data_IF_303316846289
#
_entry.id   IF_303316846289
#
_cell.length_a   1.000
_cell.length_b   1.000
_cell.length_c   1.000
_cell.angle_alpha   90.00
_cell.angle_beta   90.00
_cell.angle_gamma   90.00
#
_symmetry.space_group_name_H-M   'P 1'
#
loop_
_entity.id
_entity.type
_entity.pdbx_description
1 polymer ?
#
# COMPACT_ATOMS: atom_id res chain seq x y z
N UNK A 1 42.66 23.42 -13.33
CA UNK A 1 41.64 23.51 -13.40
C UNK A 1 40.93 22.34 -12.54
N UNK A 2 40.77 21.97 -11.35
CA UNK A 2 40.48 20.78 -10.87
C UNK A 2 38.49 20.85 -10.99
N UNK A 3 38.19 20.10 -11.92
CA UNK A 3 36.44 20.00 -11.90
C UNK A 3 36.18 19.73 -10.46
N UNK A 4 35.56 20.20 -9.79
CA UNK A 4 34.73 19.87 -8.20
C UNK A 4 34.12 18.48 -8.74
N UNK A 5 34.08 17.83 -7.73
CA UNK A 5 32.90 16.75 -7.89
C UNK A 5 31.54 16.55 -7.84
N UNK A 6 30.67 16.93 -8.85
CA UNK A 6 29.19 17.10 -8.47
C UNK A 6 28.55 16.50 -7.48
N UNK A 7 28.08 16.92 -6.06
CA UNK A 7 27.31 15.98 -5.66
C UNK A 7 25.83 15.93 -6.04
N UNK A 8 25.76 14.71 -6.20
CA UNK A 8 24.81 14.01 -6.59
C UNK A 8 24.04 14.16 -5.50
N UNK A 9 23.15 15.25 -5.06
CA UNK A 9 22.20 15.13 -4.03
C UNK A 9 21.30 14.33 -4.54
N UNK A 10 21.04 12.49 -3.58
CA UNK A 10 19.81 11.55 -3.39
C UNK A 10 18.77 12.49 -3.15
N UNK A 11 17.33 12.24 -3.77
CA UNK A 11 16.04 12.77 -3.41
C UNK A 11 16.16 11.90 -2.28
N UNK A 12 15.43 12.90 -1.23
CA UNK A 12 15.14 11.96 -0.27
C UNK A 12 13.92 11.25 0.16
N UNK A 13 14.55 10.35 0.83
CA UNK A 13 13.35 9.10 0.60
C UNK A 13 12.43 8.88 1.93
N UNK A 14 10.83 8.79 2.17
CA UNK A 14 10.36 8.58 3.13
C UNK A 14 9.49 7.09 2.44
N UNK A 15 9.48 6.08 3.90
CA UNK A 15 8.62 5.17 4.29
C UNK A 15 7.77 4.83 4.31
N UNK A 16 6.68 4.44 3.54
CA UNK A 16 5.64 4.07 3.29
C UNK A 16 4.67 2.90 3.37
N UNK A 17 4.54 2.39 4.72
CA UNK A 17 4.02 1.02 5.13
C UNK A 17 2.79 1.22 4.89
N UNK A 18 2.04 0.25 4.22
CA UNK A 18 0.72 -0.08 3.97
C UNK A 18 0.53 -1.23 3.73
N UNK A 19 -1.32 -1.37 3.24
CA UNK A 19 -1.75 -2.79 3.45
C UNK A 19 -3.02 -2.62 2.04
N UNK A 20 -3.14 -3.08 0.90
CA UNK A 20 -4.03 -2.94 -0.02
C UNK A 20 -5.52 -3.22 0.72
N UNK A 21 -6.12 -3.77 1.79
CA UNK A 21 -7.03 -3.52 2.49
C UNK A 21 -7.41 -2.56 2.44
N UNK A 22 -6.12 -1.41 3.23
CA UNK A 22 -6.77 -0.22 4.02
C UNK A 22 -7.26 1.43 3.38
N UNK A 23 -8.33 0.95 3.78
CA UNK A 23 -9.06 2.31 3.31
C UNK A 23 -8.34 3.67 3.58
N UNK A 24 -7.61 3.51 4.87
CA UNK A 24 -6.50 4.58 4.43
C UNK A 24 -5.64 4.97 4.18
N UNK A 25 -5.14 3.76 3.70
CA UNK A 25 -3.95 4.51 2.71
C UNK A 25 -4.32 4.31 1.31
N UNK A 26 -5.77 4.14 1.13
CA UNK A 26 -6.11 4.67 -0.33
C UNK A 26 -6.63 5.91 -0.48
N UNK A 27 -6.71 6.59 0.72
CA UNK A 27 -7.11 8.10 1.07
C UNK A 27 -5.86 8.71 0.80
N UNK A 28 -4.61 8.45 1.98
CA UNK A 28 -3.15 8.94 1.77
C UNK A 28 -2.52 8.45 0.36
N UNK A 29 -2.71 7.37 -0.30
CA UNK A 29 -1.81 6.91 -1.33
C UNK A 29 -1.52 8.29 -2.63
N UNK A 30 -2.86 8.57 -3.03
CA UNK A 30 -2.73 9.87 -3.96
C UNK A 30 -2.02 10.79 -3.87
N UNK A 31 -2.75 11.85 -2.24
CA UNK A 31 -1.86 12.99 -1.93
C UNK A 31 -0.65 12.61 -1.23
N UNK A 32 -0.16 11.53 -1.07
CA UNK A 32 1.19 11.49 -0.96
C UNK A 32 2.13 11.13 -2.66
N UNK A 33 1.77 10.17 -3.06
CA UNK A 33 2.21 10.71 -4.60
C UNK A 33 2.07 12.21 -5.78
N UNK A 34 1.10 12.84 -4.85
CA UNK A 34 0.96 14.34 -5.65
C UNK A 34 2.31 15.12 -4.92
N UNK A 35 2.50 14.97 -3.45
CA UNK A 35 3.71 15.49 -3.11
C UNK A 35 4.25 14.94 -3.16
N UNK A 36 5.38 13.96 -3.60
CA UNK A 36 6.19 13.02 -3.84
C UNK A 36 6.43 13.21 -5.65
N UNK A 37 5.75 14.12 -6.03
CA UNK A 37 6.47 14.46 -7.62
C UNK A 37 6.83 16.11 -7.30
N UNK A 38 5.35 17.09 -6.25
CA UNK A 38 5.58 18.16 -6.46
C UNK A 38 7.20 18.33 -5.64
N UNK A 39 7.39 17.69 -4.35
CA UNK A 39 9.03 18.16 -3.96
C UNK A 39 9.70 17.39 -4.21
N UNK A 40 9.89 16.55 -5.04
CA UNK A 40 11.17 15.34 -5.58
C UNK A 40 11.90 14.63 -4.88
N UNK A 41 10.71 14.00 -3.92
CA UNK A 41 10.82 12.73 -2.87
C UNK A 41 10.51 11.66 -3.67
N UNK A 42 11.78 10.67 -3.27
CA UNK A 42 11.00 8.94 -3.44
C UNK A 42 10.46 8.46 -2.31
N UNK A 43 9.32 7.65 -2.29
CA UNK A 43 8.53 6.88 -1.84
C UNK A 43 9.01 5.58 -1.87
N UNK A 44 9.23 5.00 -0.85
CA UNK A 44 9.58 3.46 -0.65
C UNK A 44 8.28 3.11 0.37
N UNK A 45 7.76 1.93 -1.06
CA UNK A 45 7.17 1.27 -0.18
C UNK A 45 7.12 -0.10 0.40
N UNK A 46 6.35 -0.55 1.55
CA UNK A 46 6.50 -1.60 2.94
C UNK A 46 5.07 -2.02 2.92
N UNK A 47 5.55 -3.53 3.16
CA UNK A 47 4.51 -4.23 2.87
C UNK A 47 4.21 -4.04 4.53
N UNK A 48 2.70 -4.14 5.35
CA UNK A 48 2.74 -4.11 7.06
C UNK A 48 1.81 -5.06 7.09
N UNK A 49 0.66 -5.47 6.19
CA UNK A 49 -0.23 -6.40 6.02
C UNK A 49 -1.17 -7.00 7.82
N UNK A 50 -1.93 -6.26 7.92
CA UNK A 50 -3.14 -5.59 9.13
C UNK A 50 -3.45 -7.80 9.63
N UNK A 51 -4.01 -8.21 8.38
CA UNK A 51 -4.12 -9.70 8.59
C UNK A 51 -3.76 -10.73 7.69
N UNK A 52 -3.04 -11.61 8.00
CA UNK A 52 -2.39 -12.62 7.20
C UNK A 52 -3.06 -14.00 6.23
N UNK A 53 -4.14 -14.03 7.20
CA UNK A 53 -5.29 -15.39 6.76
C UNK A 53 -5.98 -15.07 7.35
N UNK A 54 -7.13 -16.43 6.74
CA UNK A 54 -8.58 -16.44 7.09
C UNK A 54 -8.52 -16.57 8.81
N UNK A 55 -7.63 -17.24 9.80
CA UNK A 55 -7.53 -18.05 10.74
C UNK A 55 -7.65 -16.67 11.23
N UNK A 56 -6.35 -16.00 11.10
CA UNK A 56 -6.32 -14.48 11.59
C UNK A 56 -7.79 -13.06 11.91
N UNK A 57 -8.51 -13.11 10.25
CA UNK A 57 -9.19 -12.77 10.37
C UNK A 57 -10.63 -12.67 11.58
N UNK A 58 -10.48 -14.38 11.62
CA UNK A 58 -11.34 -14.93 12.59
C UNK A 58 -11.10 -14.20 14.07
N UNK A 59 -9.92 -14.59 14.63
CA UNK A 59 -9.21 -14.71 15.82
C UNK A 59 -9.36 -12.94 16.05
N UNK A 60 -9.19 -11.99 15.05
CA UNK A 60 -9.40 -10.74 15.28
C UNK A 60 -11.02 -9.99 15.27
N UNK A 61 -11.97 -10.91 14.61
CA UNK A 61 -13.03 -10.59 14.08
C UNK A 61 -13.84 -11.03 14.70
N UNK A 62 -13.81 -12.05 15.26
CA UNK A 62 -14.62 -13.28 15.73
C UNK A 62 -15.16 -14.01 14.16
N UNK A 63 -15.67 -13.69 13.66
CA UNK A 63 -16.15 -14.35 11.78
C UNK A 63 -15.49 -13.74 10.68
N UNK A 64 -15.69 -14.08 9.81
CA UNK A 64 -15.54 -13.59 8.23
C UNK A 64 -16.67 -12.31 8.37
N UNK A 65 -18.19 -12.88 8.60
CA UNK A 65 -19.20 -12.20 8.32
C UNK A 65 -18.87 -10.50 9.13
N UNK A 66 -18.59 -10.92 10.59
CA UNK A 66 -18.15 -10.00 11.31
C UNK A 66 -17.06 -9.06 10.60
N UNK A 67 -16.30 -9.76 10.30
CA UNK A 67 -15.11 -8.87 9.71
C UNK A 67 -15.63 -8.00 8.78
N UNK A 68 -16.03 -8.59 7.46
CA UNK A 68 -16.81 -7.76 6.52
C UNK A 68 -17.70 -6.52 6.86
N UNK A 69 -18.35 -6.89 7.78
CA UNK A 69 -19.36 -6.13 8.44
C UNK A 69 -18.28 -5.01 9.42
N UNK A 70 -17.32 -4.79 10.28
CA UNK A 70 -16.92 -4.22 10.70
C UNK A 70 -15.97 -3.29 9.78
N UNK A 71 -14.97 -3.81 8.48
CA UNK A 71 -14.28 -3.15 8.06
C UNK A 71 -14.94 -2.42 6.86
N UNK A 72 -16.42 -2.46 6.54
CA UNK A 72 -17.31 -1.89 5.68
C UNK A 72 -17.54 -0.64 6.31
N UNK A 73 -17.57 -0.25 7.82
CA UNK A 73 -17.63 1.08 8.92
C UNK A 73 -16.64 1.63 9.14
N UNK A 74 -15.68 0.90 8.97
CA UNK A 74 -14.51 1.71 8.99
C UNK A 74 -14.05 2.39 7.46
N UNK A 75 -14.74 1.91 6.79
CA UNK A 75 -14.80 2.39 5.41
C UNK A 75 -15.37 3.76 5.43
N UNK A 76 -16.48 3.42 5.86
CA UNK A 76 -17.42 4.87 5.82
C UNK A 76 -16.35 6.40 6.28
N UNK A 77 -15.76 5.94 7.16
CA UNK A 77 -15.20 6.99 8.15
C UNK A 77 -13.68 7.40 7.04
N UNK A 78 -13.51 6.42 6.55
CA UNK A 78 -12.05 6.79 5.28
C UNK A 78 -13.15 7.15 3.62
N UNK A 79 -14.23 7.14 3.28
CA UNK A 79 -15.14 7.64 2.45
C UNK A 79 -15.17 9.23 2.56
N UNK A 80 -15.72 9.39 3.87
CA UNK A 80 -15.59 10.92 4.17
C UNK A 80 -14.41 11.72 4.12
N UNK A 81 -13.44 11.11 4.10
CA UNK A 81 -12.47 11.91 4.03
C UNK A 81 -11.44 11.33 2.43
N UNK A 82 -12.15 10.78 1.33
CA UNK A 82 -11.54 11.15 0.18
C UNK A 82 -11.83 11.20 -0.58
N UNK A 83 -11.02 12.24 -1.43
CA UNK A 83 -11.10 13.61 -1.98
C UNK A 83 -11.66 13.99 -3.40
N UNK A 84 -12.20 12.71 -3.55
CA UNK A 84 -12.85 11.86 -4.88
C UNK A 84 -14.35 11.07 -5.00
N UNK A 85 -14.63 10.52 -3.78
CA UNK A 85 -15.64 9.64 -3.16
C UNK A 85 -15.23 8.24 -4.07
N UNK A 86 -14.13 7.57 -4.27
CA UNK A 86 -13.58 6.52 -4.98
C UNK A 86 -14.28 5.06 -4.13
N UNK A 87 -14.66 5.18 -2.71
CA UNK A 87 -14.75 4.25 -1.83
C UNK A 87 -15.92 3.66 -2.26
N UNK A 88 -16.42 2.29 -2.91
CA UNK A 88 -17.32 1.55 -2.86
C UNK A 88 -18.36 0.79 -1.88
N UNK A 89 -18.85 1.46 -0.94
CA UNK A 89 -18.97 0.89 0.02
C UNK A 89 -20.22 -0.33 -0.21
N UNK A 90 -21.44 -0.31 -1.04
CA UNK A 90 -22.40 -0.68 -1.12
C UNK A 90 -21.95 -1.70 -2.62
N UNK A 91 -21.30 -1.49 -2.99
CA UNK A 91 -20.96 -2.40 -4.31
C UNK A 91 -20.12 -3.65 -3.05
N UNK A 92 -19.23 -3.24 -2.43
CA UNK A 92 -18.59 -4.24 -1.83
C UNK A 92 -19.94 -5.29 -0.51
N UNK A 93 -20.24 -4.80 -0.07
CA UNK A 93 -21.54 -5.23 0.72
C UNK A 93 -22.03 -5.94 -0.18
N UNK A 94 -22.43 -5.92 -1.38
CA UNK A 94 -23.35 -6.66 -2.24
C UNK A 94 -22.52 -7.65 -2.34
N UNK A 95 -21.45 -8.13 -2.22
CA UNK A 95 -20.19 -9.31 -3.19
C UNK A 95 -20.46 -10.78 -2.45
N UNK A 96 -20.44 -11.54 -2.74
CA UNK A 96 -20.98 -12.97 -1.82
C UNK A 96 -19.51 -13.38 -1.50
N UNK A 97 -18.22 -12.92 -1.76
CA UNK A 97 -17.09 -13.52 -1.14
C UNK A 97 -16.70 -12.63 0.14
N UNK A 98 -16.00 -13.46 0.93
CA UNK A 98 -15.54 -13.36 2.22
C UNK A 98 -14.79 -12.30 1.90
N UNK A 99 -14.52 -10.94 3.19
CA UNK A 99 -13.77 -9.93 2.71
C UNK A 99 -11.69 -10.51 3.26
N UNK A 100 -11.28 -9.71 2.18
CA UNK A 100 -9.71 -11.10 1.77
C UNK A 100 -8.80 -10.37 3.17
N UNK A 101 -8.20 -11.00 3.12
CA UNK A 101 -6.93 -10.63 4.12
C UNK A 101 -5.80 -10.24 3.40
N UNK A 102 -4.93 -9.10 3.38
CA UNK A 102 -4.08 -8.16 3.09
C UNK A 102 -2.55 -9.05 2.38
N UNK A 103 -2.72 -10.31 2.78
CA UNK A 103 -1.83 -11.14 2.05
C UNK A 103 -1.50 -11.01 0.46
N UNK A 104 -1.89 -11.98 0.13
CA UNK A 104 -1.86 -11.91 -1.52
C UNK A 104 -1.83 -10.79 -2.09
N UNK A 105 -2.42 -9.67 -2.06
CA UNK A 105 -2.36 -7.97 -2.14
C UNK A 105 -0.72 -7.94 -1.81
N UNK A 106 -0.07 -7.88 -0.32
CA UNK A 106 1.11 -8.04 -0.24
C UNK A 106 2.52 -8.56 -1.51
N UNK A 107 1.98 -10.17 -1.55
CA UNK A 107 2.79 -10.67 -1.98
C UNK A 107 2.62 -10.33 -3.60
N UNK A 108 1.61 -9.61 -4.31
CA UNK A 108 1.63 -9.59 -5.54
C UNK A 108 2.46 -7.82 -5.92
N UNK A 109 2.29 -7.14 -4.81
CA UNK A 109 3.21 -5.95 -4.61
C UNK A 109 4.74 -5.89 -4.89
N UNK A 110 5.00 -6.27 -3.54
CA UNK A 110 6.51 -7.40 -3.86
C UNK A 110 6.80 -7.89 -5.13
N UNK A 111 5.99 -8.51 -5.65
CA UNK A 111 6.48 -9.27 -7.06
C UNK A 111 6.59 -8.58 -8.59
N UNK A 112 5.43 -7.68 -8.12
CA UNK A 112 5.53 -6.20 -9.05
C UNK A 112 7.23 -5.44 -8.27
N UNK A 113 7.23 -5.35 -7.44
CA UNK A 113 8.54 -4.60 -7.08
C UNK A 113 9.89 -5.43 -7.24
N UNK A 114 10.00 -6.37 -7.00
CA UNK A 114 10.81 -7.45 -7.78
C UNK A 114 11.34 -7.23 -9.54
N UNK A 115 10.04 -7.64 -10.17
CA UNK A 115 10.09 -7.13 -11.88
C UNK A 115 10.17 -6.17 -12.39
N UNK A 116 9.48 -4.87 -11.19
CA UNK A 116 9.88 -3.70 -11.98
C UNK A 116 10.73 -2.58 -11.58
N UNK A 117 11.08 -2.76 -9.93
CA UNK A 117 11.50 -1.74 -9.16
C UNK A 117 10.18 -1.11 -8.33
N UNK A 118 10.76 -0.14 -7.32
CA UNK A 118 9.56 0.74 -6.45
C UNK A 118 8.70 1.23 -7.45
N UNK A 119 8.67 1.64 -8.39
CA UNK A 119 7.43 2.03 -8.58
C UNK A 119 6.27 1.18 -9.18
N UNK A 120 6.79 0.01 -9.64
CA UNK A 120 6.18 -1.07 -9.89
C UNK A 120 5.68 -1.59 -8.81
N UNK A 121 6.03 -1.33 -7.73
CA UNK A 121 5.05 -2.07 -6.32
C UNK A 121 3.94 -1.14 -6.12
N UNK A 122 4.73 0.83 -6.50
CA UNK A 122 3.54 1.48 -6.17
C UNK A 122 2.50 1.25 -7.22
N UNK A 123 2.72 1.27 -8.17
CA UNK A 123 1.46 0.70 -9.61
C UNK A 123 0.28 -0.11 -9.08
N UNK A 124 1.54 -1.41 -8.55
CA UNK A 124 0.77 -2.50 -8.60
C UNK A 124 -0.37 -2.39 -7.08
N UNK A 125 0.52 -1.40 -6.08
CA UNK A 125 -0.26 -1.16 -4.63
C UNK A 125 -1.72 -0.33 -5.16
N UNK A 126 -1.39 0.60 -6.00
CA UNK A 126 -2.64 1.51 -6.05
C UNK A 126 -3.78 0.73 -7.34
N UNK A 127 -3.46 -0.29 -8.40
CA UNK A 127 -4.28 -0.88 -9.17
C UNK A 127 -4.74 -1.52 -8.13
N UNK A 128 -4.14 -2.60 -7.23
CA UNK A 128 -5.22 -3.67 -6.35
C UNK A 128 -6.09 -2.67 -5.23
N UNK A 129 -5.48 -1.43 -4.80
CA UNK A 129 -6.57 -1.01 -3.91
C UNK A 129 -7.72 -0.26 -4.93
N UNK A 130 -7.63 0.18 -5.71
CA UNK A 130 -8.45 0.85 -6.74
C UNK A 130 -9.33 -0.64 -6.77
N UNK A 131 -9.10 -1.85 -7.69
CA UNK A 131 -9.78 -2.84 -7.66
C UNK A 131 -10.73 -3.59 -6.91
N UNK A 132 -9.95 -3.33 -5.65
CA UNK A 132 -10.87 -3.86 -4.57
C UNK A 132 -11.88 -2.86 -3.84
N UNK A 133 -11.38 -1.09 -3.35
CA UNK A 133 -12.15 -0.40 -2.51
C UNK A 133 -12.87 0.26 -3.59
N UNK A 134 -13.21 0.45 -4.96
CA UNK A 134 -13.77 0.70 -5.78
C UNK A 134 -14.41 -0.27 -6.72
N UNK A 135 -14.02 -0.97 -6.92
CA UNK A 135 -14.34 -2.13 -8.45
C UNK A 135 -15.03 -3.15 -7.49
N UNK A 136 -14.81 -3.34 -5.92
CA UNK A 136 -14.91 -4.93 -5.10
C UNK A 136 -14.35 -5.99 -5.62
N UNK A 137 -13.74 -5.89 -6.49
CA UNK A 137 -13.45 -7.27 -6.84
C UNK A 137 -12.65 -8.23 -5.47
N UNK A 138 -12.16 -9.46 -5.34
CA UNK A 138 -11.98 -10.37 -4.97
C UNK A 138 -10.74 -10.48 -5.08
N UNK A 139 -9.60 -9.51 -4.60
CA UNK A 139 -7.78 -9.48 -3.95
C UNK A 139 -7.71 -10.59 -3.41
N UNK A 140 -8.20 -11.48 -2.60
CA UNK A 140 -7.78 -12.24 -2.01
C UNK A 140 -7.83 -13.97 -3.41
N UNK A 141 -8.41 -14.08 -4.88
CA UNK A 141 -8.04 -14.27 -5.79
C UNK A 141 -6.96 -14.25 -6.63
N UNK A 142 -6.21 -15.21 -6.96
CA UNK A 142 -4.64 -15.16 -7.37
C UNK A 142 -4.80 -14.70 -8.62
N UNK A 143 -6.32 -14.98 -9.63
CA UNK A 143 -6.18 -14.87 -10.72
C UNK A 143 -6.64 -13.56 -11.07
N UNK A 144 -7.62 -12.34 -9.90
CA UNK A 144 -7.64 -11.39 -9.77
C UNK A 144 -6.23 -9.92 -9.82
N UNK A 145 -5.66 -10.80 -9.34
CA UNK A 145 -4.25 -9.93 -8.96
C UNK A 145 -3.67 -10.36 -10.33
N UNK A 146 -3.17 -11.51 -10.93
CA UNK A 146 -2.98 -11.60 -12.26
C UNK A 146 -3.35 -11.22 -13.41
N UNK A 147 -4.63 -10.81 -13.47
CA UNK A 147 -5.34 -9.81 -14.42
C UNK A 147 -4.67 -8.40 -14.19
N UNK A 148 -4.62 -7.91 -13.13
CA UNK A 148 -3.79 -6.75 -12.59
C UNK A 148 -2.71 -6.67 -12.94
N UNK A 149 -1.94 -7.12 -12.45
CA UNK A 149 -0.39 -7.50 -13.35
C UNK A 149 -0.38 -7.18 -15.13
N UNK A 150 -1.15 -8.23 -15.42
CA UNK A 150 -1.11 -8.25 -16.97
C UNK A 150 -1.28 -6.65 -17.39
N UNK A 151 -2.32 -5.89 -16.76
CA UNK A 151 -2.92 -4.99 -17.13
C UNK A 151 -2.03 -3.95 -17.14
N UNK A 152 -0.79 -3.94 -16.00
CA UNK A 152 0.21 -2.85 -15.44
C UNK A 152 1.47 -3.33 -17.03
N UNK A 153 1.53 -4.48 -17.26
CA UNK A 153 2.15 -5.23 -18.63
C UNK A 153 3.10 -5.77 -18.16
N UNK A 154 2.73 -6.03 -16.92
CA UNK A 154 3.54 -7.82 -16.81
C UNK A 154 3.26 -8.80 -17.42
N UNK A 155 4.29 -9.86 -17.60
CA UNK A 155 3.81 -11.43 -18.08
C UNK A 155 2.83 -11.67 -16.83
N UNK A 156 1.67 -12.63 -17.32
CA UNK A 156 0.97 -13.34 -16.47
C UNK A 156 1.90 -14.30 -16.00
N UNK A 157 2.54 -15.38 -16.25
CA UNK A 157 3.75 -16.87 -16.14
C UNK A 157 4.61 -16.27 -15.45
N UNK A 158 5.63 -15.15 -15.71
CA UNK A 158 6.36 -14.73 -14.98
C UNK A 158 5.62 -14.22 -13.66
N UNK A 159 5.01 -13.32 -13.85
CA UNK A 159 4.29 -12.51 -12.65
C UNK A 159 3.89 -13.79 -11.51
N UNK A 160 3.13 -14.49 -11.93
CA UNK A 160 2.41 -15.72 -11.06
C UNK A 160 3.74 -16.86 -10.35
N UNK A 161 4.70 -17.16 -11.40
CA UNK A 161 5.71 -17.65 -10.82
C UNK A 161 6.71 -16.98 -9.49
N UNK A 162 6.41 -15.59 -9.81
CA UNK A 162 7.76 -14.75 -8.91
C UNK A 162 7.12 -14.49 -7.67
N UNK A 163 5.12 -14.48 -7.50
CA UNK A 163 4.19 -14.18 -7.04
C UNK A 163 4.30 -15.52 -5.87
N UNK A 164 4.74 -16.84 -6.18
CA UNK A 164 4.57 -17.66 -5.49
C UNK A 164 6.39 -18.18 -4.70
N UNK A 165 7.21 -17.74 -5.37
CA UNK A 165 8.62 -17.65 -4.85
C UNK A 165 8.85 -17.72 -3.51
N UNK A 166 9.94 -18.08 -2.39
CA UNK A 166 9.79 -17.92 -1.34
C UNK A 166 10.35 -16.43 -0.96
N UNK A 167 11.36 -15.98 -1.71
CA UNK A 167 12.35 -14.70 -2.08
C UNK A 167 11.19 -13.33 -1.79
N UNK A 168 9.78 -13.57 -2.31
CA UNK A 168 8.67 -12.46 -2.67
C UNK A 168 8.24 -12.70 -1.01
N UNK A 169 7.72 -14.08 -0.76
CA UNK A 169 7.39 -14.47 1.23
C UNK A 169 8.62 -13.42 1.67
N UNK A 170 9.47 -13.59 1.92
CA UNK A 170 10.87 -13.26 2.55
C UNK A 170 10.72 -11.52 2.66
N UNK A 171 10.65 -11.05 1.57
CA UNK A 171 10.44 -9.33 1.20
C UNK A 171 9.19 -8.83 2.15
N UNK A 172 8.07 -9.81 1.85
CA UNK A 172 6.63 -9.13 3.05
C UNK A 172 6.99 -9.08 4.10
N UNK A 173 7.59 -10.80 4.78
CA UNK A 173 8.07 -11.03 6.13
C UNK A 173 9.09 -9.90 6.70
N UNK A 174 10.11 -9.67 5.71
CA UNK A 174 11.43 -8.40 6.47
C UNK A 174 10.77 -7.02 6.06
N UNK A 175 10.13 -6.56 5.54
CA UNK A 175 9.40 -5.61 5.38
C UNK A 175 7.76 -5.56 7.41
N UNK A 176 7.47 -6.46 7.31
CA UNK A 176 6.61 -6.42 8.80
C UNK A 176 7.72 -6.55 9.76
N UNK A 177 8.97 -7.20 9.93
CA UNK A 177 9.57 -7.01 10.97
C UNK A 177 10.90 -6.14 10.84
N UNK A 178 10.43 -4.91 10.06
CA UNK A 178 11.19 -3.69 10.19
C UNK A 178 10.19 -2.54 10.76
N UNK A 179 8.77 -2.86 10.62
CA UNK A 179 7.47 -2.36 11.02
C UNK A 179 7.65 -2.41 12.50
N UNK A 180 7.69 -3.79 12.54
CA UNK A 180 7.78 -4.21 14.12
C UNK A 180 8.65 -3.08 15.12
N UNK A 181 10.08 -3.85 14.30
CA UNK A 181 11.69 -2.77 15.10
C UNK A 181 11.42 -1.70 15.17
N UNK A 182 10.32 -0.61 14.28
CA UNK A 182 10.12 0.67 14.36
C UNK A 182 8.84 0.92 15.42
N UNK A 183 8.59 -0.04 16.10
CA UNK A 183 6.99 0.17 16.68
C UNK A 183 6.13 0.53 16.00
N UNK A 184 5.68 -0.09 14.54
CA UNK A 184 4.77 0.51 14.01
C UNK A 184 3.38 0.01 14.66
N UNK A 185 2.48 0.55 14.82
CA UNK A 185 1.59 -0.55 15.09
C UNK A 185 -0.05 -0.05 14.61
N UNK A 186 -0.11 0.97 13.70
CA UNK A 186 -0.70 1.56 13.05
C UNK A 186 -0.69 1.84 11.17
N UNK A 187 -1.59 1.91 10.33
CA UNK A 187 -1.21 1.71 8.98
C UNK A 187 -2.13 2.96 8.56
N UNK A 188 -2.21 3.98 7.41
CA UNK A 188 -1.16 4.30 6.85
C UNK A 188 0.05 4.82 7.78
N UNK A 189 1.72 4.36 7.38
CA UNK A 189 2.57 5.28 8.53
C UNK A 189 3.50 5.94 7.28
N UNK A 190 3.56 6.33 6.97
CA UNK A 190 5.01 7.63 6.66
C UNK A 190 6.22 8.08 7.46
N UNK A 191 7.31 7.57 7.39
CA UNK A 191 7.96 7.78 7.94
C UNK A 191 9.40 8.42 7.33
N UNK A 192 9.95 9.19 7.42
CA UNK A 192 11.08 9.89 6.84
C UNK A 192 12.38 9.85 7.77
N UNK A 193 13.40 10.03 6.69
CA UNK A 193 14.96 9.58 6.95
C UNK A 193 15.05 10.80 8.06
N UNK A 194 14.64 11.64 8.80
CA UNK A 194 15.13 12.35 10.08
C UNK A 194 13.96 11.71 11.14
N UNK A 195 13.32 11.07 11.17
CA UNK A 195 12.39 9.74 12.20
C UNK A 195 10.85 10.61 12.04
N UNK A 196 10.38 11.70 11.59
CA UNK A 196 9.14 12.52 11.43
C UNK A 196 7.87 11.09 10.84
N UNK A 197 7.06 10.54 11.88
CA UNK A 197 5.96 9.87 11.79
C UNK A 197 4.66 10.37 11.27
N UNK A 198 3.93 10.44 9.76
CA UNK A 198 2.78 10.91 9.81
C UNK A 198 1.94 9.68 9.14
N UNK A 199 0.68 10.50 9.77
CA UNK A 199 -0.59 9.21 9.38
C UNK A 199 -1.03 9.79 8.15
N UNK A 200 -2.13 9.94 7.75
CA UNK A 200 -3.23 10.10 7.26
C UNK A 200 -3.63 11.71 7.60
N UNK A 201 -3.20 12.32 6.67
CA UNK A 201 -3.03 13.75 6.20
C UNK A 201 -3.96 14.47 5.12
N UNK A 202 -4.65 15.44 5.65
CA UNK A 202 -4.86 16.38 4.17
C UNK A 202 -4.19 16.87 3.56
N UNK A 203 -4.19 17.42 1.75
CA UNK A 203 -2.97 17.26 1.83
C UNK A 203 -2.38 18.52 1.24
N UNK A 204 -2.45 19.38 1.72
CA UNK A 204 -2.20 21.18 2.41
C UNK A 204 -0.53 20.66 3.41
N UNK A 205 -1.59 19.89 5.06
CA UNK A 205 -0.50 19.45 5.72
C UNK A 205 0.45 18.80 5.48
N UNK A 206 0.11 17.61 4.80
CA UNK A 206 0.53 16.61 4.39
C UNK A 206 2.33 17.31 3.64
N UNK A 207 1.84 18.38 2.47
CA UNK A 207 2.72 19.02 1.56
C UNK A 207 3.68 19.90 2.90
N UNK A 208 3.06 20.49 3.87
CA UNK A 208 3.88 21.41 4.83
C UNK A 208 4.70 20.31 5.62
N UNK A 209 4.54 19.03 5.87
CA UNK A 209 4.78 18.25 6.90
C UNK A 209 6.23 17.61 6.36
N UNK A 210 5.57 17.66 4.94
CA UNK A 210 7.00 17.18 4.15
C UNK A 210 8.33 17.74 3.34
N UNK A 211 7.42 19.46 3.06
CA UNK A 211 8.54 20.24 2.63
C UNK A 211 10.42 20.51 3.39
N UNK A 212 10.24 20.38 4.70
CA UNK A 212 11.15 20.28 5.14
C UNK A 212 12.55 19.61 4.77
N UNK A 213 11.95 18.08 4.16
CA UNK A 213 12.76 17.10 3.73
C UNK A 213 13.99 17.70 2.74
N UNK A 214 13.67 18.83 1.99
CA UNK A 214 13.81 18.91 0.57
C UNK A 214 14.45 20.39 0.81
N UNK A 215 14.93 21.36 1.88
CA UNK A 215 14.98 22.45 2.08
C UNK A 215 15.86 22.59 3.02
N UNK A 216 16.74 21.16 3.10
CA UNK A 216 18.01 21.14 3.68
C UNK A 216 19.19 20.60 2.36
#
# INVERSE_FOLDING_TARGET
MIASPSLTITAPVVDFFHDVVCGWCFVLAPRLQQVSVELGIQVRHRSFVLQDSREQMIEVFGSMPRAKAIILRHWADCAAHDDSARIDIDGMRAQDFEYPSGWLGALACQAAGMLGGNAAHGAMFDAVQWAHLHQHRNIGDVEVLLDIAEQLGHRRGVFADRMRSDEVRQRVQADRAEAAALGIRSIPTVITGNGLRLQTLPLPQLRQALAPLVAA
#
